data_IF_212806708344
#
_entry.id   IF_212806708344
#
_cell.length_a   1.000
_cell.length_b   1.000
_cell.length_c   1.000
_cell.angle_alpha   90.00
_cell.angle_beta   90.00
_cell.angle_gamma   90.00
#
_symmetry.space_group_name_H-M   'P 1'
#
loop_
_entity.id
_entity.type
_entity.pdbx_description
1 polymer ?
#
# COMPACT_ATOMS: atom_id res chain seq x y z
N UNK A 1 -7.53 -5.30 30.67
CA UNK A 1 -7.38 -6.59 29.93
C UNK A 1 -7.56 -7.15 28.87
N UNK A 2 -7.19 -7.12 27.74
CA UNK A 2 -7.40 -7.35 26.62
C UNK A 2 -7.42 -8.97 26.55
N UNK A 3 -8.58 -9.98 26.97
CA UNK A 3 -8.86 -11.48 26.66
C UNK A 3 -8.09 -11.94 25.37
N UNK A 4 -7.23 -12.79 25.01
CA UNK A 4 -6.41 -13.42 24.44
C UNK A 4 -7.50 -14.44 23.93
N UNK A 5 -8.21 -14.01 22.55
CA UNK A 5 -9.13 -15.21 21.84
C UNK A 5 -8.64 -16.10 20.96
N UNK A 6 -7.75 -17.01 21.47
CA UNK A 6 -7.35 -18.25 21.20
C UNK A 6 -8.41 -18.68 19.70
N UNK A 7 -8.30 -18.29 18.66
CA UNK A 7 -8.66 -18.53 17.01
C UNK A 7 -8.65 -20.02 17.13
N UNK A 8 -9.79 -20.53 16.65
CA UNK A 8 -9.75 -22.00 16.60
C UNK A 8 -9.03 -22.21 15.08
N UNK A 9 -8.52 -23.65 15.27
CA UNK A 9 -8.13 -24.18 13.96
C UNK A 9 -9.13 -24.98 13.78
N UNK A 10 -9.41 -25.45 12.15
CA UNK A 10 -9.73 -26.86 11.89
C UNK A 10 -8.75 -27.16 10.88
N UNK A 11 -8.53 -28.86 11.00
CA UNK A 11 -7.38 -29.49 10.12
C UNK A 11 -8.45 -29.79 8.80
N UNK A 12 -8.25 -29.61 7.65
CA UNK A 12 -9.26 -30.05 6.33
C UNK A 12 -8.96 -30.96 6.38
N UNK A 13 -8.08 -32.17 6.58
CA UNK A 13 -9.08 -33.64 6.92
C UNK A 13 -9.99 -33.92 7.70
N UNK A 14 -9.56 -33.63 8.73
CA UNK A 14 -11.08 -33.51 9.58
C UNK A 14 -12.40 -32.83 9.12
N UNK A 15 -12.54 -31.82 8.68
CA UNK A 15 -13.74 -31.03 7.76
C UNK A 15 -14.16 -31.85 6.87
N UNK A 16 -13.04 -32.72 6.28
CA UNK A 16 -13.65 -33.69 4.61
C UNK A 16 -13.96 -34.71 5.23
N UNK A 17 -13.80 -35.62 6.58
CA UNK A 17 -14.41 -36.57 7.15
C UNK A 17 -15.69 -35.88 7.83
N UNK A 18 -15.93 -35.05 8.03
CA UNK A 18 -16.91 -34.34 9.09
C UNK A 18 -18.47 -34.00 7.43
N UNK A 19 -17.93 -33.56 6.45
CA UNK A 19 -18.57 -33.36 5.29
C UNK A 19 -19.03 -34.78 4.89
N UNK A 20 -17.90 -35.65 4.81
CA UNK A 20 -18.57 -37.08 3.71
C UNK A 20 -19.85 -37.79 4.99
N UNK A 21 -19.34 -37.31 6.16
CA UNK A 21 -20.53 -38.10 7.13
C UNK A 21 -22.15 -37.34 6.92
N UNK A 22 -21.70 -35.91 7.00
CA UNK A 22 -23.01 -35.00 6.82
C UNK A 22 -23.75 -34.97 5.49
N UNK A 23 -23.00 -35.61 4.06
CA UNK A 23 -23.38 -35.53 3.03
C UNK A 23 -24.64 -36.75 2.79
N UNK A 24 -24.08 -37.91 3.58
CA UNK A 24 -25.36 -39.23 3.71
C UNK A 24 -26.41 -39.06 4.60
N UNK A 25 -26.68 -37.87 5.41
CA UNK A 25 -27.52 -37.47 6.05
C UNK A 25 -28.54 -36.85 5.42
N UNK A 26 -29.93 -36.89 5.96
CA UNK A 26 -30.98 -35.41 5.46
C UNK A 26 -30.94 -34.49 6.52
N UNK A 27 -31.37 -33.50 6.26
CA UNK A 27 -31.14 -32.20 6.67
C UNK A 27 -31.74 -31.97 7.33
N UNK A 28 -32.71 -32.66 8.74
CA UNK A 28 -33.45 -33.04 9.77
C UNK A 28 -32.99 -33.88 10.49
N UNK A 29 -31.90 -34.91 9.96
CA UNK A 29 -31.20 -35.66 10.56
C UNK A 29 -29.51 -34.95 11.07
N UNK A 30 -29.31 -34.30 10.18
CA UNK A 30 -27.91 -33.24 10.63
C UNK A 30 -28.49 -32.22 11.39
N UNK A 31 -29.68 -31.35 11.27
CA UNK A 31 -29.90 -30.39 12.58
C UNK A 31 -29.73 -31.26 13.85
N UNK A 32 -30.48 -32.46 13.88
CA UNK A 32 -30.90 -33.22 15.23
C UNK A 32 -29.59 -33.54 15.72
N UNK A 33 -28.72 -34.05 14.40
CA UNK A 33 -27.43 -35.21 15.49
C UNK A 33 -25.92 -33.81 15.72
N UNK A 34 -25.74 -33.02 15.24
CA UNK A 34 -25.06 -31.70 15.45
C UNK A 34 -25.26 -30.66 16.19
N UNK A 35 -26.93 -30.34 16.42
CA UNK A 35 -27.54 -29.77 17.12
C UNK A 35 -27.42 -28.15 16.49
N UNK A 36 -27.68 -28.42 14.98
CA UNK A 36 -27.86 -26.78 14.22
C UNK A 36 -29.12 -27.05 14.03
N UNK A 37 -29.37 -24.90 13.97
CA UNK A 37 -30.64 -24.76 13.64
C UNK A 37 -30.80 -25.28 12.24
N UNK A 38 -32.29 -25.17 11.37
CA UNK A 38 -32.54 -25.73 10.38
C UNK A 38 -32.07 -25.29 9.03
N UNK A 39 -31.88 -23.83 9.17
CA UNK A 39 -31.52 -22.79 8.23
C UNK A 39 -29.77 -23.16 7.98
N UNK A 40 -29.27 -23.69 9.10
CA UNK A 40 -27.91 -24.10 9.21
C UNK A 40 -27.39 -25.24 8.52
N UNK A 41 -28.02 -26.71 8.68
CA UNK A 41 -28.85 -27.63 8.55
C UNK A 41 -28.31 -27.82 7.26
N UNK A 42 -29.21 -26.66 6.01
CA UNK A 42 -29.17 -27.06 4.58
C UNK A 42 -28.04 -26.36 4.39
N UNK A 43 -27.29 -25.24 4.70
CA UNK A 43 -26.14 -24.28 4.09
C UNK A 43 -24.84 -25.02 4.60
N UNK A 44 -24.80 -26.00 5.46
CA UNK A 44 -23.46 -26.69 5.71
C UNK A 44 -22.73 -27.38 4.98
N UNK A 45 -23.22 -27.76 4.10
CA UNK A 45 -22.81 -28.97 3.35
C UNK A 45 -22.25 -27.75 2.14
N UNK A 46 -22.66 -26.95 1.37
CA UNK A 46 -22.33 -26.22 0.37
C UNK A 46 -21.39 -25.42 1.18
N UNK A 47 -21.40 -24.96 2.02
CA UNK A 47 -19.88 -24.18 2.81
C UNK A 47 -18.97 -25.08 3.24
N UNK A 48 -19.19 -26.08 3.49
CA UNK A 48 -17.93 -27.28 3.92
C UNK A 48 -17.18 -27.43 2.45
N UNK A 49 -18.26 -27.94 1.32
CA UNK A 49 -17.49 -28.07 0.26
C UNK A 49 -16.55 -26.69 -0.39
N UNK A 50 -17.50 -25.73 -0.41
CA UNK A 50 -16.63 -24.55 -0.67
C UNK A 50 -15.11 -24.16 0.25
N UNK A 51 -15.05 -24.56 1.04
CA UNK A 51 -14.41 -23.80 2.29
C UNK A 51 -13.02 -25.19 1.61
N UNK A 52 -13.19 -26.94 1.63
CA UNK A 52 -12.38 -27.72 1.35
C UNK A 52 -11.62 -27.51 0.10
N UNK A 53 -12.75 -27.31 -0.98
CA UNK A 53 -12.28 -26.54 -2.26
C UNK A 53 -10.81 -25.90 -2.19
N UNK A 54 -11.49 -24.35 -1.46
CA UNK A 54 -10.36 -23.39 -1.45
C UNK A 54 -9.04 -24.00 -0.44
N UNK A 55 -9.26 -24.53 0.42
CA UNK A 55 -8.06 -24.94 1.01
C UNK A 55 -7.31 -25.93 -0.12
N UNK A 56 -7.68 -27.16 -0.77
CA UNK A 56 -7.07 -27.88 -1.45
C UNK A 56 -6.02 -26.89 -2.94
N UNK A 57 -7.05 -25.88 -3.28
CA UNK A 57 -6.24 -24.96 -3.90
C UNK A 57 -5.30 -24.07 -3.78
N UNK A 58 -5.74 -23.87 -2.40
CA UNK A 58 -4.30 -23.06 -1.65
C UNK A 58 -3.26 -23.95 -0.93
N UNK A 59 -3.48 -25.43 -1.11
CA UNK A 59 -2.35 -26.49 -0.65
C UNK A 59 -2.57 -26.25 1.26
N UNK A 60 -3.51 -25.65 1.58
CA UNK A 60 -3.63 -25.67 3.12
C UNK A 60 -3.74 -26.53 3.81
N UNK A 61 -3.67 -27.06 4.77
CA UNK A 61 -3.46 -27.81 6.01
C UNK A 61 -4.74 -28.04 6.90
N UNK A 62 -4.63 -26.63 7.47
CA UNK A 62 -5.47 -26.12 8.42
C UNK A 62 -6.17 -24.86 7.84
N UNK A 63 -7.91 -24.68 8.33
CA UNK A 63 -8.24 -23.38 8.31
C UNK A 63 -8.60 -22.64 9.79
N UNK A 64 -8.44 -21.32 9.97
CA UNK A 64 -8.09 -20.58 10.77
C UNK A 64 -9.76 -19.87 11.40
N UNK A 65 -10.36 -20.07 11.98
CA UNK A 65 -11.55 -19.47 12.59
C UNK A 65 -11.63 -18.89 13.47
N UNK A 66 -11.32 -17.66 13.14
CA UNK A 66 -11.12 -15.99 13.99
C UNK A 66 -12.36 -16.32 15.22
N UNK A 67 -13.16 -16.65 14.89
CA UNK A 67 -14.54 -16.99 15.86
C UNK A 67 -15.25 -15.15 15.78
N UNK A 68 -15.19 -14.83 14.52
CA UNK A 68 -15.85 -13.02 14.01
C UNK A 68 -16.79 -13.57 12.81
N UNK A 69 -17.76 -12.74 12.97
CA UNK A 69 -18.57 -12.88 11.74
C UNK A 69 -18.99 -11.21 11.05
N UNK A 70 -19.28 -11.27 9.86
CA UNK A 70 -19.86 -9.60 9.25
C UNK A 70 -20.41 -8.78 10.12
N UNK A 71 -20.54 -8.85 10.81
CA UNK A 71 -21.03 -8.04 11.95
C UNK A 71 -19.68 -7.29 12.74
N UNK A 72 -19.17 -8.30 12.97
CA UNK A 72 -17.45 -8.09 13.49
C UNK A 72 -16.45 -6.66 12.55
N UNK A 73 -16.85 -7.68 11.18
CA UNK A 73 -16.03 -6.67 10.31
C UNK A 73 -16.40 -5.83 9.91
N UNK A 74 -17.88 -5.66 9.92
CA UNK A 74 -18.51 -4.07 9.59
C UNK A 74 -17.82 -3.27 10.76
N UNK A 75 -17.83 -3.31 12.15
CA UNK A 75 -17.95 -2.84 12.91
C UNK A 75 -16.57 -2.07 13.11
N UNK A 76 -15.74 -3.33 12.93
CA UNK A 76 -14.06 -3.18 12.62
C UNK A 76 -13.94 -1.97 11.51
N UNK A 77 -14.45 -2.17 9.85
CA UNK A 77 -14.34 -1.37 9.30
C UNK A 77 -15.13 0.38 9.43
N UNK A 78 -16.39 0.24 9.90
CA UNK A 78 -16.73 1.46 10.94
C UNK A 78 -15.74 1.77 11.97
N UNK A 79 -15.12 1.50 12.80
CA UNK A 79 -14.22 1.95 13.76
C UNK A 79 -13.31 3.04 13.05
N UNK A 80 -13.03 2.02 12.13
CA UNK A 80 -11.45 2.67 11.41
C UNK A 80 -11.92 3.89 10.65
N UNK A 81 -12.87 3.70 10.12
CA UNK A 81 -13.93 4.93 9.12
C UNK A 81 -14.03 6.06 9.95
N UNK A 82 -14.50 5.63 11.16
CA UNK A 82 -14.92 7.30 12.15
C UNK A 82 -13.81 7.33 13.27
N UNK A 83 -13.16 6.14 14.20
CA UNK A 83 -12.39 6.72 15.30
C UNK A 83 -10.72 6.41 14.82
N UNK A 84 -10.63 6.36 13.21
CA UNK A 84 -9.27 6.14 12.90
C UNK A 84 -8.14 5.33 14.04
N UNK A 85 -8.68 4.50 14.46
CA UNK A 85 -7.87 3.41 15.27
C UNK A 85 -6.41 3.10 14.29
N UNK A 86 -5.22 3.66 14.85
CA UNK A 86 -4.43 3.67 13.64
C UNK A 86 -3.63 2.15 14.83
N UNK A 87 -3.25 1.82 13.92
CA UNK A 87 -2.00 1.34 12.63
C UNK A 87 -0.90 0.25 13.86
N UNK A 88 -0.86 -0.63 13.66
CA UNK A 88 0.44 -1.45 13.64
C UNK A 88 1.63 -2.12 12.81
N UNK A 89 2.51 -1.45 12.78
CA UNK A 89 3.41 -2.19 11.68
C UNK A 89 2.80 -3.40 10.54
N UNK A 90 2.08 -4.08 11.40
CA UNK A 90 1.71 -5.03 10.09
C UNK A 90 0.49 -5.03 9.61
N UNK A 91 -0.04 -4.22 9.78
CA UNK A 91 -1.03 -3.01 8.95
C UNK A 91 -0.49 -2.55 7.53
N UNK A 92 0.36 -1.89 7.84
CA UNK A 92 1.30 -1.09 6.48
C UNK A 92 2.43 -2.10 5.93
N UNK A 93 2.47 -3.46 6.32
CA UNK A 93 3.58 -4.45 5.98
C UNK A 93 2.11 -4.95 5.04
N UNK A 94 1.05 -5.49 5.80
CA UNK A 94 0.25 -6.05 4.13
C UNK A 94 -0.12 -5.37 3.58
N UNK A 95 -0.40 -3.82 3.63
CA UNK A 95 -0.69 -3.17 2.06
C UNK A 95 0.66 -3.03 1.03
N UNK A 96 1.79 -2.93 1.58
CA UNK A 96 3.16 -2.84 1.06
C UNK A 96 2.94 -3.95 0.31
N UNK A 97 2.88 -5.00 1.10
CA UNK A 97 2.57 -6.76 0.48
C UNK A 97 1.90 -6.85 -0.64
N UNK A 98 0.66 -5.69 -0.82
CA UNK A 98 -0.37 -6.24 -1.49
C UNK A 98 0.35 -5.04 -2.63
N UNK A 99 0.91 -4.15 -2.76
CA UNK A 99 1.32 -3.45 -3.39
C UNK A 99 2.89 -3.99 -4.46
N UNK A 100 3.50 -4.77 -3.85
CA UNK A 100 4.50 -5.70 -4.19
C UNK A 100 3.90 -6.64 -4.81
N UNK A 101 2.86 -7.51 -4.73
CA UNK A 101 2.12 -8.31 -5.72
C UNK A 101 1.48 -7.44 -6.84
N UNK A 102 1.21 -6.07 -6.70
CA UNK A 102 0.55 -5.90 -7.66
C UNK A 102 1.66 -5.24 -8.60
N UNK A 103 2.85 -4.98 -7.92
CA UNK A 103 3.61 -4.29 -8.94
C UNK A 103 4.40 -5.46 -9.84
N UNK A 104 4.98 -6.98 -9.26
CA UNK A 104 5.09 -7.90 -10.03
C UNK A 104 4.76 -8.36 -10.88
N UNK A 105 2.49 -8.42 -10.77
CA UNK A 105 1.93 -8.42 -11.98
C UNK A 105 1.74 -7.71 -12.82
N UNK A 106 2.78 -6.60 -13.06
CA UNK A 106 3.08 -5.27 -14.06
C UNK A 106 4.62 -5.70 -14.78
N UNK A 107 5.20 -6.33 -14.05
CA UNK A 107 6.34 -6.74 -14.10
C UNK A 107 7.29 -5.21 -14.09
N UNK A 108 7.34 -4.87 -12.92
CA UNK A 108 7.57 -3.68 -12.18
C UNK A 108 9.23 -3.48 -12.19
N UNK A 109 10.19 -2.26 -12.50
CA UNK A 109 11.61 -2.86 -11.53
C UNK A 109 11.35 -2.74 -10.08
N UNK A 110 11.43 -3.83 -9.57
CA UNK A 110 11.47 -4.58 -8.02
C UNK A 110 12.81 -3.77 -7.21
N UNK A 111 13.73 -3.39 -7.54
CA UNK A 111 14.66 -2.84 -7.07
C UNK A 111 14.88 -1.34 -7.07
N UNK A 112 14.31 -0.72 -8.48
CA UNK A 112 14.05 0.56 -8.25
C UNK A 112 12.94 1.00 -7.32
N UNK A 113 11.57 0.18 -7.47
CA UNK A 113 10.77 1.10 -6.41
C UNK A 113 11.16 0.92 -4.92
N UNK A 114 11.70 -0.33 -4.80
CA UNK A 114 11.98 -0.61 -3.36
C UNK A 114 12.85 0.86 -2.79
N UNK A 115 14.04 1.03 -3.38
CA UNK A 115 14.95 2.18 -3.75
C UNK A 115 14.53 3.57 -3.18
N UNK A 116 13.46 3.86 -4.13
CA UNK A 116 12.64 4.81 -4.40
C UNK A 116 11.93 4.47 -2.63
N UNK A 117 10.80 3.65 -2.73
CA UNK A 117 10.19 3.57 -1.19
C UNK A 117 11.48 4.19 -0.09
N UNK A 118 12.49 3.71 -0.06
CA UNK A 118 13.66 3.41 1.34
C UNK A 118 13.70 5.07 1.06
N UNK A 119 14.18 6.14 -0.03
CA UNK A 119 14.43 7.48 0.32
C UNK A 119 13.34 8.26 0.11
N UNK A 120 12.50 8.05 -0.11
CA UNK A 120 10.93 8.54 0.22
C UNK A 120 10.54 8.41 1.76
N UNK A 121 10.35 7.13 2.25
CA UNK A 121 10.55 7.14 3.45
C UNK A 121 11.43 8.01 4.35
N UNK A 122 12.87 8.02 3.92
CA UNK A 122 13.85 8.16 4.93
C UNK A 122 13.68 9.66 4.88
N UNK A 123 13.17 10.89 3.71
CA UNK A 123 13.29 12.16 3.15
C UNK A 123 11.75 12.18 4.20
N UNK A 124 10.85 11.53 4.07
CA UNK A 124 9.35 12.11 4.99
C UNK A 124 9.69 12.05 6.40
N UNK A 125 10.51 10.74 7.36
CA UNK A 125 11.08 10.71 8.35
C UNK A 125 11.78 12.32 8.90
N UNK A 126 12.75 12.17 8.28
CA UNK A 126 13.75 13.67 8.08
C UNK A 126 13.14 14.94 8.45
N UNK A 127 11.86 15.05 7.48
CA UNK A 127 11.31 16.30 7.40
C UNK A 127 9.83 16.49 8.07
N UNK A 128 9.64 15.49 9.16
CA UNK A 128 8.22 15.32 9.77
C UNK A 128 7.73 16.58 10.46
N UNK A 129 9.03 17.61 11.34
CA UNK A 129 8.57 18.97 12.06
C UNK A 129 8.00 19.89 10.44
N UNK A 130 8.05 19.55 9.31
CA UNK A 130 7.91 20.64 8.46
C UNK A 130 7.00 20.19 7.78
N UNK A 131 6.39 19.12 7.20
CA UNK A 131 5.12 18.69 6.70
C UNK A 131 3.88 18.18 7.01
N UNK A 132 4.03 18.32 8.70
CA UNK A 132 3.31 18.04 9.49
C UNK A 132 1.86 16.62 9.10
N UNK A 133 2.64 15.66 8.40
CA UNK A 133 1.62 14.91 7.73
C UNK A 133 2.05 13.38 8.70
N UNK A 134 0.32 12.62 8.81
CA UNK A 134 0.99 11.60 9.55
C UNK A 134 1.25 10.33 9.32
N UNK A 135 1.48 9.10 10.12
CA UNK A 135 1.89 7.68 9.66
C UNK A 135 1.05 7.54 8.68
N UNK A 136 -0.14 7.62 8.33
CA UNK A 136 -0.92 6.88 7.60
C UNK A 136 -0.18 7.16 6.34
N UNK A 137 -0.16 8.92 5.92
CA UNK A 137 0.47 9.67 4.75
C UNK A 137 1.98 9.01 4.57
N UNK A 138 2.46 8.53 5.54
CA UNK A 138 4.10 7.74 5.54
C UNK A 138 3.60 6.26 4.29
N UNK A 139 2.68 6.09 4.93
CA UNK A 139 2.55 4.32 4.52
C UNK A 139 1.80 4.59 2.66
N UNK A 140 1.20 6.06 2.40
CA UNK A 140 0.77 6.14 1.35
C UNK A 140 1.45 6.57 0.44
N UNK A 141 2.66 7.31 1.08
CA UNK A 141 3.94 8.35 0.02
C UNK A 141 4.61 6.31 0.05
N UNK A 142 4.81 5.73 0.58
CA UNK A 142 5.79 4.33 0.09
C UNK A 142 4.90 3.15 -1.08
N UNK A 143 3.93 3.51 -0.62
CA UNK A 143 2.38 3.10 -1.66
C UNK A 143 3.10 3.16 -3.09
N UNK A 144 3.06 4.74 -3.14
CA UNK A 144 3.01 5.43 -3.81
C UNK A 144 4.31 4.96 -4.67
N UNK A 145 5.48 5.14 -4.35
CA UNK A 145 6.93 5.28 -4.36
C UNK A 145 7.30 3.62 -4.94
N UNK A 146 6.85 2.63 -4.29
CA UNK A 146 6.41 1.40 -5.30
C UNK A 146 6.21 1.00 -6.35
N UNK A 147 4.69 1.34 -6.47
CA UNK A 147 4.11 1.78 -7.59
C UNK A 147 4.19 3.01 -8.73
N UNK A 148 5.02 3.63 -8.66
CA UNK A 148 5.26 5.12 -9.71
C UNK A 148 5.23 4.57 -11.09
N UNK A 149 5.65 3.21 -11.40
CA UNK A 149 6.55 2.81 -12.39
C UNK A 149 6.01 1.78 -12.98
N UNK A 150 4.84 0.87 -12.49
CA UNK A 150 4.09 -0.12 -12.78
C UNK A 150 3.50 0.36 -14.72
N UNK A 151 3.26 1.52 -14.84
CA UNK A 151 2.85 1.77 -16.29
C UNK A 151 3.54 2.03 -17.05
N UNK A 152 4.76 1.52 -17.14
CA UNK A 152 6.37 0.80 -17.82
C UNK A 152 5.29 -0.40 -18.27
N UNK A 153 4.78 -1.06 -17.80
CA UNK A 153 4.75 -2.20 -18.19
C UNK A 153 3.10 -1.88 -19.50
N UNK A 154 2.80 -1.28 -20.01
CA UNK A 154 2.13 -0.50 -20.96
C UNK A 154 2.51 -0.04 -21.78
N UNK A 155 3.43 1.51 -21.82
CA UNK A 155 4.57 1.89 -22.49
C UNK A 155 4.81 3.50 -21.88
N UNK A 156 6.56 3.31 -22.14
CA UNK A 156 6.91 3.92 -21.34
C UNK A 156 6.49 5.38 -21.35
N UNK A 157 6.33 6.11 -22.73
CA UNK A 157 5.69 7.22 -22.66
C UNK A 157 4.49 7.12 -22.26
N UNK A 158 4.36 8.34 -21.49
CA UNK A 158 3.26 8.73 -20.80
C UNK A 158 3.28 7.75 -19.44
N UNK A 159 3.94 6.66 -19.09
CA UNK A 159 3.88 5.65 -18.21
C UNK A 159 3.20 6.03 -16.61
N UNK A 160 3.43 7.30 -16.20
CA UNK A 160 3.01 8.13 -15.38
C UNK A 160 1.27 8.13 -15.27
N UNK A 161 0.90 8.48 -16.67
CA UNK A 161 -0.28 8.35 -16.90
C UNK A 161 -1.42 7.05 -16.42
N UNK A 162 -0.63 5.71 -17.04
CA UNK A 162 -0.96 4.33 -17.35
C UNK A 162 -0.76 4.07 -15.75
N UNK A 163 0.18 4.55 -14.96
CA UNK A 163 0.50 3.70 -13.15
C UNK A 163 -0.66 4.34 -12.52
N UNK A 164 -1.02 5.73 -12.69
CA UNK A 164 -2.74 6.11 -12.24
C UNK A 164 -3.79 5.65 -12.63
N UNK A 165 -3.84 4.89 -13.52
CA UNK A 165 -5.14 4.16 -14.02
C UNK A 165 -4.72 3.36 -13.19
N UNK A 166 -3.48 1.95 -13.74
CA UNK A 166 -3.48 0.47 -13.23
C UNK A 166 -3.92 1.10 -11.87
N UNK A 167 -3.06 2.14 -10.95
CA UNK A 167 -3.34 2.05 -9.92
C UNK A 167 -4.75 2.53 -8.76
N UNK A 168 -5.18 2.93 -9.62
CA UNK A 168 -6.82 3.65 -9.44
C UNK A 168 -8.25 2.73 -9.38
N UNK A 169 -7.24 1.60 -10.56
CA UNK A 169 -8.28 0.93 -10.48
C UNK A 169 -8.20 -0.75 -9.79
N UNK A 170 -7.10 -0.74 -9.29
CA UNK A 170 -6.53 -2.42 -8.70
C UNK A 170 -7.42 -2.16 -7.38
N UNK A 171 -8.02 -3.10 -6.62
CA UNK A 171 -7.97 -3.59 -5.60
C UNK A 171 -6.72 -4.19 -4.64
N UNK A 172 -6.19 -2.81 -3.90
CA UNK A 172 -5.27 -2.82 -2.85
C UNK A 172 -5.74 -2.69 -1.45
N UNK A 173 -5.29 -4.35 -1.02
CA UNK A 173 -6.07 -4.89 0.36
C UNK A 173 -5.65 -3.37 1.44
N UNK A 174 -6.01 -3.49 2.15
CA UNK A 174 -5.22 -2.20 3.49
C UNK A 174 -5.83 -0.61 2.94
N UNK A 175 -6.22 -0.06 1.31
CA UNK A 175 -6.65 0.71 1.18
C UNK A 175 -7.57 1.17 1.43
N UNK A 176 -8.37 2.50 1.62
CA UNK A 176 -9.77 2.52 0.84
C UNK A 176 -9.60 3.20 -0.34
N UNK A 177 -10.79 3.72 -1.09
CA UNK A 177 -11.10 3.89 -2.09
C UNK A 177 -10.16 5.80 -2.18
N UNK A 178 -10.39 6.23 -1.26
CA UNK A 178 -10.08 7.92 -1.07
C UNK A 178 -8.29 7.75 -1.12
N UNK A 179 -8.02 6.82 -0.63
CA UNK A 179 -6.32 6.51 0.00
C UNK A 179 -5.74 6.06 -1.81
N UNK A 180 -6.52 4.81 -2.03
CA UNK A 180 -6.00 4.65 -3.21
C UNK A 180 -6.00 5.94 -4.25
N UNK A 181 -7.24 6.66 -4.49
CA UNK A 181 -6.65 7.80 -5.36
C UNK A 181 -6.12 8.46 -4.88
N UNK A 182 -5.43 9.08 -3.54
CA UNK A 182 -4.16 9.25 -3.14
C UNK A 182 -3.07 8.66 -4.17
N UNK A 183 -2.53 7.81 -3.86
CA UNK A 183 -1.48 6.87 -3.94
C UNK A 183 -1.55 6.84 -5.38
N UNK A 184 -2.57 6.66 -6.65
CA UNK A 184 -2.66 6.76 -7.88
C UNK A 184 -2.40 8.28 -8.39
N UNK A 185 -2.79 9.31 -7.51
CA UNK A 185 -2.30 10.61 -8.10
C UNK A 185 -1.16 11.00 -7.67
N UNK A 186 -0.07 10.32 -6.58
CA UNK A 186 0.78 11.05 -6.35
C UNK A 186 1.43 9.81 -7.32
N UNK A 187 1.26 8.97 -7.23
CA UNK A 187 2.58 8.08 -8.49
C UNK A 187 2.50 9.07 -9.94
N UNK A 188 1.09 9.54 -10.72
CA UNK A 188 1.01 10.15 -11.54
C UNK A 188 1.66 11.54 -11.65
N UNK A 189 1.87 12.16 -10.23
CA UNK A 189 2.95 13.41 -10.37
C UNK A 189 4.21 13.05 -9.75
N UNK A 190 4.69 12.08 -10.10
CA UNK A 190 6.42 11.91 -9.88
C UNK A 190 7.22 12.05 -11.19
N UNK A 191 6.43 12.88 -12.19
CA UNK A 191 7.60 13.71 -13.63
C UNK A 191 6.10 14.34 -13.95
N UNK A 192 6.56 14.97 -14.98
CA UNK A 192 5.94 15.81 -16.06
C UNK A 192 5.55 16.99 -15.24
N UNK A 193 4.31 17.90 -15.51
CA UNK A 193 3.71 18.03 -15.02
C UNK A 193 2.84 18.19 -13.41
N UNK A 194 3.47 19.29 -12.23
CA UNK A 194 2.59 19.28 -11.40
C UNK A 194 1.19 19.07 -10.94
N UNK A 195 0.67 18.52 -9.78
CA UNK A 195 -0.78 18.58 -9.40
C UNK A 195 -1.39 19.96 -10.00
N UNK A 196 -2.21 19.78 -10.49
CA UNK A 196 -3.28 21.47 -11.35
C UNK A 196 -4.57 20.89 -11.24
N UNK A 197 -5.43 21.51 -10.82
CA UNK A 197 -6.60 21.74 -10.60
C UNK A 197 -7.70 21.89 -11.67
N UNK A 198 -6.27 22.42 -12.62
CA UNK A 198 -7.28 21.76 -14.22
C UNK A 198 -7.09 20.51 -14.90
N UNK A 199 -6.16 19.46 -14.57
CA UNK A 199 -6.34 17.97 -14.26
C UNK A 199 -7.68 17.05 -13.50
N UNK A 200 -8.31 16.72 -14.22
CA UNK A 200 -9.51 16.46 -13.66
C UNK A 200 -9.47 15.16 -12.74
N UNK A 201 -8.77 14.30 -12.70
CA UNK A 201 -7.95 13.62 -11.79
C UNK A 201 -7.75 13.85 -10.31
N UNK A 202 -7.37 15.03 -10.45
CA UNK A 202 -6.68 15.95 -9.48
C UNK A 202 -7.73 16.79 -8.66
N UNK A 203 -8.37 17.73 -9.54
CA UNK A 203 -9.71 18.46 -9.51
C UNK A 203 -10.84 18.11 -8.61
N UNK A 204 -11.01 16.18 -8.62
CA UNK A 204 -12.14 15.88 -8.49
C UNK A 204 -11.82 15.29 -7.17
N UNK A 205 -10.16 15.21 -6.75
CA UNK A 205 -10.10 14.90 -4.56
C UNK A 205 -11.11 16.09 -3.77
N UNK A 206 -10.67 15.67 -2.60
CA UNK A 206 -11.23 16.45 -1.58
C UNK A 206 -9.81 17.92 -1.53
N UNK A 207 -10.24 18.80 -0.69
CA UNK A 207 -9.21 20.01 -0.38
C UNK A 207 -8.14 19.00 0.57
N UNK A 208 -8.70 18.45 1.75
CA UNK A 208 -6.95 17.64 2.21
C UNK A 208 -6.49 16.67 1.47
N UNK A 209 -7.17 15.91 0.54
CA UNK A 209 -6.34 15.01 -0.37
C UNK A 209 -5.70 15.64 -1.23
N UNK A 210 -5.65 16.95 -1.86
CA UNK A 210 -4.93 17.37 -2.85
C UNK A 210 -4.23 18.21 -1.91
N UNK A 211 -4.05 18.48 -0.24
CA UNK A 211 -2.91 18.78 -0.19
C UNK A 211 -1.98 17.45 -0.02
N UNK A 212 -2.24 16.48 0.48
CA UNK A 212 -1.69 15.66 1.06
C UNK A 212 -0.73 14.64 -0.67
N UNK A 213 -1.07 14.38 -1.29
CA UNK A 213 -1.07 14.54 -3.38
C UNK A 213 0.15 15.35 -3.30
N UNK A 214 -0.06 16.78 -3.10
CA UNK A 214 1.27 17.94 -3.51
C UNK A 214 2.52 17.84 -2.34
N UNK A 215 1.95 17.42 -1.28
CA UNK A 215 2.85 17.14 -0.29
C UNK A 215 3.97 15.90 -0.36
N UNK A 216 3.32 14.62 -0.66
CA UNK A 216 3.89 13.40 -1.19
C UNK A 216 4.37 13.24 -2.67
N UNK A 217 3.64 13.90 -3.47
CA UNK A 217 4.86 13.81 -4.59
C UNK A 217 5.25 14.85 -4.98
N UNK A 218 6.09 15.87 -4.15
CA UNK A 218 6.57 16.86 -3.84
C UNK A 218 7.77 15.51 -2.89
N UNK A 219 7.86 15.34 -2.55
CA UNK A 219 8.96 14.07 -1.75
C UNK A 219 9.36 12.95 -2.72
N UNK A 220 8.74 12.17 -3.13
CA UNK A 220 8.48 11.08 -4.36
C UNK A 220 9.42 11.65 -5.75
N UNK A 221 9.06 12.82 -6.03
CA UNK A 221 9.94 13.33 -7.17
C UNK A 221 11.35 13.60 -6.92
N UNK A 222 11.51 14.05 -5.43
CA UNK A 222 13.09 13.96 -5.15
C UNK A 222 13.83 12.31 -4.83
N UNK A 223 12.59 11.64 -3.99
CA UNK A 223 13.24 10.14 -3.95
C UNK A 223 13.66 9.08 -5.33
N UNK A 224 12.88 9.77 -6.77
CA UNK A 224 12.78 8.79 -7.42
C UNK A 224 14.24 9.47 -8.37
N UNK A 225 14.25 10.74 -8.46
CA UNK A 225 15.27 11.39 -8.78
C UNK A 225 17.04 10.90 -8.55
N UNK A 226 17.07 10.39 -6.86
CA UNK A 226 18.20 9.49 -6.49
C UNK A 226 18.39 8.09 -6.66
N UNK A 227 17.80 7.84 -7.97
CA UNK A 227 17.61 6.67 -8.45
C UNK A 227 17.48 6.43 -9.80
N UNK A 228 17.91 7.88 -10.48
CA UNK A 228 17.73 7.99 -12.01
C UNK A 228 18.19 7.40 -13.42
N UNK A 229 18.78 6.26 -12.78
CA UNK A 229 19.48 5.51 -13.48
C UNK A 229 19.18 3.90 -13.02
N UNK A 230 18.57 3.92 -12.28
CA UNK A 230 18.01 2.58 -12.30
C UNK A 230 19.30 1.48 -11.92
N UNK A 231 20.77 2.70 -11.30
CA UNK A 231 21.69 1.40 -11.16
C UNK A 231 22.14 1.14 -9.41
N UNK A 232 20.96 2.13 -8.49
CA UNK A 232 21.71 1.70 -7.18
C UNK A 232 22.67 2.82 -6.81
N UNK A 233 23.04 4.08 -7.05
CA UNK A 233 24.57 4.53 -6.96
C UNK A 233 24.47 4.93 -5.35
N UNK A 234 23.55 5.14 -5.21
CA UNK A 234 23.21 5.91 -4.17
C UNK A 234 22.52 5.00 -3.23
N UNK A 235 22.98 5.05 -1.71
CA UNK A 235 22.52 3.61 -0.87
C UNK A 235 21.54 3.98 0.19
N UNK A 236 21.79 5.40 1.14
CA UNK A 236 21.12 5.84 1.94
C UNK A 236 21.12 7.79 1.50
N UNK A 237 19.71 8.35 2.06
CA UNK A 237 19.73 9.71 2.13
C UNK A 237 19.28 10.39 3.44
N UNK A 238 19.83 11.11 3.67
CA UNK A 238 18.80 11.95 5.27
C UNK A 238 18.97 13.38 4.60
N UNK A 239 17.64 13.67 5.21
CA UNK A 239 17.34 14.71 4.43
C UNK A 239 17.56 16.04 5.99
N UNK A 240 18.40 16.82 6.15
CA UNK A 240 18.66 17.84 6.75
C UNK A 240 18.04 19.34 6.58
N UNK A 241 16.64 19.44 6.92
CA UNK A 241 16.41 21.15 7.12
C UNK A 241 16.93 22.42 7.56
N UNK A 242 17.41 23.54 7.06
CA UNK A 242 18.25 24.54 7.24
C UNK A 242 16.81 25.50 7.07
N UNK A 243 17.55 26.78 7.44
CA UNK A 243 16.59 28.27 7.51
C UNK A 243 15.36 28.00 5.94
N UNK A 244 16.18 27.88 5.01
CA UNK A 244 15.80 28.26 3.40
C UNK A 244 15.97 26.63 2.77
N UNK A 245 16.32 25.72 2.99
CA UNK A 245 16.80 24.90 2.12
C UNK A 245 16.96 23.81 3.15
N UNK A 246 17.05 22.48 2.23
CA UNK A 246 16.97 20.93 2.95
C UNK A 246 18.35 20.73 1.64
N UNK A 247 18.94 19.53 3.05
CA UNK A 247 20.51 19.57 2.97
C UNK A 247 20.19 17.80 2.82
N UNK A 248 20.51 17.07 1.04
CA UNK A 248 20.51 15.81 1.00
C UNK A 248 21.65 15.44 1.47
N UNK A 249 22.07 14.97 2.62
CA UNK A 249 23.05 13.87 2.82
C UNK A 249 23.37 12.39 1.91
N UNK A 250 24.01 12.39 1.11
CA UNK A 250 23.88 11.16 0.79
C UNK A 250 25.57 10.41 0.95
N UNK A 251 24.83 9.08 0.63
CA UNK A 251 25.95 7.70 1.29
C UNK A 251 25.60 7.52 -0.45
N UNK A 252 26.70 6.96 -0.47
CA UNK A 252 27.14 5.86 -2.28
C UNK A 252 28.02 6.29 -3.19
N UNK A 253 27.83 5.93 -4.31
CA UNK A 253 29.07 6.42 -5.25
C UNK A 253 28.87 7.96 -5.47
N UNK A 254 30.14 8.34 -5.96
CA UNK A 254 29.91 9.88 -6.24
C UNK A 254 30.11 10.15 -7.76
N UNK A 255 29.98 9.13 -8.98
CA UNK A 255 29.53 9.23 -9.55
C UNK A 255 28.15 9.09 -10.41
N UNK A 256 27.40 10.78 -9.70
CA UNK A 256 25.78 10.56 -10.10
C UNK A 256 25.44 12.04 -10.54
N UNK A 257 26.16 12.28 -11.56
CA UNK A 257 25.82 13.57 -12.15
C UNK A 257 24.21 13.57 -13.01
N UNK A 258 23.71 12.59 -12.95
CA UNK A 258 22.63 12.45 -13.49
C UNK A 258 21.47 12.72 -12.38
N UNK A 259 21.63 11.85 -11.18
CA UNK A 259 21.25 12.09 -10.56
C UNK A 259 21.21 13.66 -9.77
N UNK A 260 21.98 14.20 -9.90
CA UNK A 260 22.12 15.85 -9.36
C UNK A 260 21.36 16.48 -10.01
N UNK A 261 21.37 16.22 -11.41
CA UNK A 261 21.25 17.24 -12.35
C UNK A 261 19.50 16.76 -12.77
N UNK A 262 18.93 15.94 -12.04
CA UNK A 262 17.88 15.58 -12.15
C UNK A 262 16.55 16.31 -10.84
N UNK A 263 17.35 15.89 -9.78
CA UNK A 263 16.85 16.82 -8.68
C UNK A 263 16.69 17.93 -8.37
N UNK A 264 17.92 18.63 -9.08
CA UNK A 264 17.91 20.21 -9.21
C UNK A 264 16.45 20.48 -10.07
N UNK A 265 16.27 19.57 -11.26
CA UNK A 265 15.08 19.70 -12.27
C UNK A 265 13.98 19.60 -11.51
N UNK A 266 13.79 18.50 -10.76
CA UNK A 266 12.72 18.09 -10.05
C UNK A 266 11.91 18.87 -8.92
N UNK A 267 13.01 19.72 -8.11
CA UNK A 267 12.80 19.98 -6.66
C UNK A 267 11.75 21.88 -6.60
N UNK A 268 11.47 21.96 -8.08
CA UNK A 268 10.18 23.02 -8.03
C UNK A 268 8.97 22.60 -7.15
N UNK A 269 8.54 21.47 -7.51
CA UNK A 269 7.35 21.27 -6.59
C UNK A 269 7.70 21.62 -4.87
N UNK A 270 8.94 20.52 -4.60
CA UNK A 270 9.27 20.44 -3.48
C UNK A 270 9.35 22.06 -2.72
N UNK A 271 9.66 23.15 -3.68
CA UNK A 271 10.08 24.53 -2.84
C UNK A 271 8.87 25.47 -3.05
N UNK A 272 7.92 24.90 -3.87
CA UNK A 272 6.40 24.88 -3.89
C UNK A 272 5.52 25.10 -2.65
N UNK A 273 5.60 23.45 -2.46
CA UNK A 273 5.12 23.09 -1.08
C UNK A 273 5.91 23.48 0.17
N UNK A 274 7.15 23.37 0.49
CA UNK A 274 7.69 23.42 1.86
C UNK A 274 8.34 24.58 1.44
N UNK A 275 8.53 25.68 0.86
CA UNK A 275 9.43 26.79 0.80
C UNK A 275 11.06 26.75 0.93
N UNK A 276 11.18 25.35 0.60
CA UNK A 276 12.59 25.19 0.90
C UNK A 276 13.70 24.43 -0.66
N UNK A 277 14.62 25.02 -0.50
CA UNK A 277 15.60 24.68 -2.30
C UNK A 277 16.24 23.06 -1.97
N UNK A 278 16.30 22.72 -2.49
CA UNK A 278 16.95 21.67 -2.50
C UNK A 278 18.39 21.61 -2.76
N UNK A 279 19.10 21.04 -1.76
CA UNK A 279 20.94 21.11 -1.97
C UNK A 279 21.13 19.63 -1.88
N UNK A 280 22.56 19.11 -1.74
CA UNK A 280 22.52 17.92 -1.95
C UNK A 280 24.16 17.52 -1.53
N UNK A 281 24.72 17.06 -0.39
CA UNK A 281 25.95 17.21 -0.46
C UNK A 281 26.73 15.86 -0.11
N UNK A 282 27.60 15.06 0.27
CA UNK A 282 28.26 13.88 0.40
C UNK A 282 28.23 13.58 2.12
N UNK A 283 27.58 12.44 2.19
CA UNK A 283 27.29 12.19 3.89
C UNK A 283 29.18 12.10 4.30
N UNK A 284 29.58 13.13 5.21
CA UNK A 284 31.14 13.39 5.86
C UNK A 284 30.48 11.79 6.93
#
# INVERSE_FOLDING_TARGET
TAGSRSGRAADVEAIRVLYNKMAAMTSEARAKQFGLRPDRADTILPAASIFTRIAELAKAEVIAAPGVGLKEGILEELIDKYFRVWDTEGEAESVLAACMRLGRRYQFDEAHGERVTKFAAQIFDDLIERHHLDPRDRLLLRASALLHDIGDFVRYDGHHKHSYYLIEHADIMGLTPEERSIVANVARYHRKSPPDPAHPNFRDLTKEARGKVRALAAILRIADALDREHLGKIESVRAVAEKNRVVLHLVGNHERELEEWTVRAKSTLFKDVFGLDVAMTDAS
#
